data_IF_798626295515
#
_entry.id   IF_798626295515
#
_cell.length_a   1.000
_cell.length_b   1.000
_cell.length_c   1.000
_cell.angle_alpha   90.00
_cell.angle_beta   90.00
_cell.angle_gamma   90.00
#
_symmetry.space_group_name_H-M   'P 1'
#
loop_
_entity.id
_entity.type
_entity.pdbx_description
1 polymer ?
#
# COMPACT_ATOMS: atom_id res chain seq x y z
N UNK A 1 4.52 2.16 18.56
CA UNK A 1 5.65 1.30 18.64
C UNK A 1 7.27 1.26 18.73
N UNK A 2 7.82 0.82 19.64
CA UNK A 2 9.28 1.11 19.95
C UNK A 2 10.02 0.77 19.26
N UNK A 3 11.66 0.85 18.97
CA UNK A 3 12.33 0.64 17.66
C UNK A 3 12.71 -0.91 17.91
N UNK A 4 12.58 -1.71 19.04
CA UNK A 4 12.69 -2.87 19.11
C UNK A 4 11.87 -3.78 18.11
N UNK A 5 10.07 -3.52 18.71
CA UNK A 5 8.99 -3.89 18.06
C UNK A 5 9.31 -3.74 16.36
N UNK A 6 8.97 -2.52 16.27
CA UNK A 6 9.48 -2.15 14.79
C UNK A 6 10.24 -2.96 13.88
N UNK A 7 11.75 -3.50 14.40
CA UNK A 7 12.89 -4.46 13.96
C UNK A 7 12.17 -5.76 13.76
N UNK A 8 11.85 -6.11 15.04
CA UNK A 8 11.17 -7.46 14.58
C UNK A 8 9.70 -7.74 13.60
N UNK A 9 9.07 -6.65 13.24
CA UNK A 9 8.23 -6.67 12.75
C UNK A 9 8.67 -6.85 11.18
N UNK A 10 9.63 -6.57 11.30
CA UNK A 10 10.64 -6.24 9.32
C UNK A 10 11.16 -7.96 9.11
N UNK A 11 11.54 -8.62 10.21
CA UNK A 11 11.67 -9.97 10.33
C UNK A 11 11.63 -10.92 9.56
N UNK A 12 12.07 -11.68 8.65
CA UNK A 12 10.82 -12.93 7.95
C UNK A 12 10.50 -13.55 9.09
N UNK A 13 9.03 -14.48 9.02
CA UNK A 13 8.30 -14.97 9.85
C UNK A 13 8.84 -16.36 10.43
N UNK A 14 9.51 -17.24 9.55
CA UNK A 14 10.06 -18.26 8.94
C UNK A 14 11.65 -18.14 10.02
N UNK A 15 12.27 -17.04 9.63
CA UNK A 15 13.57 -16.59 10.73
C UNK A 15 13.52 -17.02 12.12
N UNK A 16 14.83 -18.32 12.66
CA UNK A 16 14.46 -18.19 13.54
C UNK A 16 15.34 -17.39 14.33
N UNK A 17 14.79 -17.25 16.10
CA UNK A 17 15.19 -16.26 16.80
C UNK A 17 17.20 -16.27 17.03
N UNK A 18 17.88 -17.19 17.20
CA UNK A 18 19.24 -17.27 17.18
C UNK A 18 19.74 -16.91 16.09
N UNK A 19 19.33 -17.02 14.53
CA UNK A 19 19.66 -16.17 13.48
C UNK A 19 18.99 -14.89 13.37
N UNK A 20 18.24 -14.37 14.22
CA UNK A 20 17.63 -13.17 13.74
C UNK A 20 18.76 -11.76 14.71
N UNK A 21 18.85 -12.75 16.03
CA UNK A 21 19.49 -11.82 17.36
C UNK A 21 20.93 -11.16 16.72
N UNK A 22 21.57 -11.96 16.12
CA UNK A 22 23.42 -11.67 15.72
C UNK A 22 22.77 -10.68 14.22
N UNK A 23 22.14 -11.23 13.13
CA UNK A 23 21.88 -10.65 11.82
C UNK A 23 21.19 -9.25 11.82
N UNK A 24 20.19 -9.14 12.78
CA UNK A 24 19.43 -7.91 13.09
C UNK A 24 19.68 -7.19 13.94
N UNK A 25 20.67 -7.25 14.78
CA UNK A 25 21.06 -6.67 16.15
C UNK A 25 20.66 -6.28 16.78
N UNK A 26 20.07 -7.46 17.00
CA UNK A 26 18.93 -7.30 18.28
C UNK A 26 19.49 -6.84 19.34
N UNK A 27 20.70 -7.80 20.18
CA UNK A 27 21.53 -7.85 21.53
C UNK A 27 21.59 -5.88 21.31
N UNK A 28 21.86 -5.52 20.31
CA UNK A 28 22.33 -3.62 20.45
C UNK A 28 21.27 -3.08 21.24
N UNK A 29 19.78 -3.51 21.14
CA UNK A 29 18.49 -2.77 21.95
C UNK A 29 18.76 -2.83 23.90
N UNK A 30 19.42 -3.84 23.82
CA UNK A 30 19.46 -4.52 25.22
C UNK A 30 20.80 -3.85 25.99
N UNK A 31 21.83 -3.42 25.13
CA UNK A 31 23.23 -3.63 25.56
C UNK A 31 23.42 -2.08 26.66
N UNK A 32 22.13 -1.25 27.08
CA UNK A 32 22.47 -0.20 27.53
C UNK A 32 21.37 -0.58 29.23
N UNK A 33 20.57 -1.69 28.94
CA UNK A 33 19.70 -2.46 29.99
C UNK A 33 20.42 -3.56 30.28
N UNK A 34 19.46 -4.22 31.71
CA UNK A 34 19.71 -4.88 32.31
C UNK A 34 19.41 -6.07 31.71
N UNK A 35 18.37 -6.48 30.18
CA UNK A 35 17.79 -7.51 30.11
C UNK A 35 18.69 -8.68 29.58
N UNK A 36 18.54 -9.80 29.89
CA UNK A 36 19.36 -10.99 29.41
C UNK A 36 18.64 -11.75 27.99
N UNK A 37 19.83 -12.56 27.53
CA UNK A 37 19.24 -13.08 26.33
C UNK A 37 18.00 -13.85 26.55
N UNK A 38 17.62 -14.50 27.74
CA UNK A 38 16.59 -14.70 27.62
C UNK A 38 14.94 -13.73 27.78
N UNK A 39 15.09 -12.97 28.09
CA UNK A 39 14.21 -11.82 28.25
C UNK A 39 13.83 -11.34 26.68
N UNK A 40 14.93 -11.18 26.06
CA UNK A 40 14.93 -10.74 24.70
C UNK A 40 14.25 -11.62 23.91
N UNK A 41 14.64 -13.21 24.19
CA UNK A 41 13.85 -13.94 23.21
C UNK A 41 12.28 -14.26 23.51
N UNK A 42 12.07 -13.95 24.97
CA UNK A 42 11.05 -14.19 25.17
C UNK A 42 9.82 -13.00 24.79
N UNK A 43 10.39 -11.76 24.48
CA UNK A 43 10.28 -10.38 24.15
C UNK A 43 9.86 -10.65 22.66
N UNK A 44 10.64 -11.34 21.84
CA UNK A 44 10.90 -11.31 20.08
C UNK A 44 9.90 -12.62 20.04
N UNK A 45 9.67 -13.29 20.72
CA UNK A 45 9.04 -14.84 21.15
C UNK A 45 7.23 -14.26 21.11
N UNK A 46 6.99 -13.52 21.95
CA UNK A 46 5.52 -12.76 22.17
C UNK A 46 5.21 -11.48 20.98
N UNK A 47 6.17 -10.78 20.31
CA UNK A 47 5.97 -10.37 19.55
C UNK A 47 5.82 -10.82 17.68
N UNK A 48 6.26 -11.89 17.92
CA UNK A 48 5.89 -12.82 16.69
C UNK A 48 4.37 -13.48 16.56
N UNK A 49 4.14 -14.06 17.92
CA UNK A 49 3.07 -14.52 18.46
C UNK A 49 1.70 -13.88 17.55
N UNK A 50 2.01 -12.40 18.56
CA UNK A 50 1.50 -11.42 17.89
C UNK A 50 1.06 -11.25 16.61
N UNK A 51 2.09 -11.09 16.02
CA UNK A 51 2.08 -10.78 14.13
C UNK A 51 1.41 -12.23 13.19
N UNK A 52 1.72 -13.69 13.79
CA UNK A 52 1.12 -14.70 13.78
C UNK A 52 -0.01 -14.48 13.51
N UNK A 53 -0.95 -14.18 14.74
CA UNK A 53 -2.53 -14.15 15.12
C UNK A 53 -2.94 -12.63 13.99
N UNK A 54 -1.85 -11.61 13.75
CA UNK A 54 -2.64 -10.90 12.47
C UNK A 54 -2.56 -11.19 11.50
N UNK A 55 -4.66 -11.14 11.01
CA UNK A 55 -4.47 -11.59 9.30
C UNK A 55 -4.15 -10.61 8.66
N UNK A 56 -2.61 -11.04 7.87
CA UNK A 56 -1.93 -10.77 6.97
C UNK A 56 -2.74 -10.73 5.86
N UNK A 57 -3.54 -9.98 5.25
CA UNK A 57 -4.75 -10.10 4.18
C UNK A 57 -3.31 -9.79 3.05
N UNK A 58 -3.24 -11.47 2.37
CA UNK A 58 -2.32 -11.78 1.14
C UNK A 58 -3.03 -10.51 0.09
N UNK A 59 -2.09 -9.76 -0.29
CA UNK A 59 -2.35 -8.24 -1.48
C UNK A 59 -2.31 -9.43 -2.63
N UNK A 60 -3.75 -9.02 -2.98
CA UNK A 60 -3.95 -9.82 -4.22
C UNK A 60 -3.26 -9.40 -5.28
N UNK A 61 -2.70 -10.34 -6.65
CA UNK A 61 -1.99 -9.37 -7.83
C UNK A 61 -3.24 -8.03 -7.94
N UNK A 62 -2.52 -7.02 -7.77
CA UNK A 62 -2.98 -5.93 -8.79
C UNK A 62 -3.42 -6.19 -10.09
N UNK A 63 -4.83 -6.34 -10.23
CA UNK A 63 -5.59 -6.37 -11.54
C UNK A 63 -4.82 -4.88 -12.54
N UNK A 64 -4.07 -4.01 -12.55
CA UNK A 64 -3.57 -3.10 -13.51
C UNK A 64 -4.42 -1.73 -13.55
N UNK A 65 -5.50 -2.30 -13.44
CA UNK A 65 -7.02 -0.93 -13.93
C UNK A 65 -7.85 -1.73 -13.50
N UNK A 66 -8.52 -0.88 -12.48
CA UNK A 66 -9.57 -1.16 -12.44
C UNK A 66 -11.02 -0.17 -13.03
N UNK A 67 -11.34 -1.42 -13.93
CA UNK A 67 -12.82 -0.88 -15.21
C UNK A 67 -13.79 -1.40 -14.91
N UNK A 68 -14.54 -0.13 -14.64
CA UNK A 68 -16.50 -0.34 -14.59
C UNK A 68 -17.19 -0.31 -15.71
N UNK A 69 -18.04 -0.68 -15.92
CA UNK A 69 -19.20 0.01 -17.08
C UNK A 69 -19.78 0.60 -16.88
N UNK A 70 -20.23 1.96 -17.73
CA UNK A 70 -20.83 2.94 -16.97
C UNK A 70 -21.50 3.34 -18.43
N UNK A 71 -23.02 3.94 -18.36
CA UNK A 71 -23.86 4.71 -18.85
C UNK A 71 -23.39 5.75 -18.85
N UNK A 72 -23.48 6.71 -19.95
CA UNK A 72 -23.78 8.32 -20.36
C UNK A 72 -24.46 8.55 -21.19
N UNK A 73 -26.04 9.13 -20.69
CA UNK A 73 -26.77 9.55 -22.16
C UNK A 73 -27.05 8.75 -22.90
N UNK A 74 -27.69 7.48 -22.16
CA UNK A 74 -27.92 5.82 -22.83
C UNK A 74 -26.79 5.08 -23.51
N UNK A 75 -25.71 5.74 -23.76
CA UNK A 75 -24.39 4.86 -24.30
C UNK A 75 -23.49 4.00 -23.00
N UNK A 76 -23.27 2.95 -23.44
CA UNK A 76 -22.50 2.16 -22.65
C UNK A 76 -20.80 2.35 -23.05
N UNK A 77 -20.26 2.40 -21.85
CA UNK A 77 -18.94 2.21 -21.34
C UNK A 77 -18.43 1.22 -21.31
N UNK A 78 -18.24 0.12 -21.50
CA UNK A 78 -17.49 -1.00 -20.78
C UNK A 78 -16.38 -0.55 -20.50
N UNK A 79 -15.52 -0.12 -20.26
CA UNK A 79 -14.08 -0.06 -19.65
C UNK A 79 -13.85 1.39 -19.31
N UNK A 80 -14.72 1.97 -18.31
CA UNK A 80 -14.33 3.15 -17.94
C UNK A 80 -13.35 2.70 -16.39
N UNK A 81 -12.39 3.65 -16.64
CA UNK A 81 -11.58 3.93 -15.47
C UNK A 81 -11.77 4.41 -14.19
N UNK A 82 -11.97 3.89 -13.10
CA UNK A 82 -12.35 4.18 -11.79
C UNK A 82 -10.88 4.25 -10.69
N UNK A 83 -10.39 5.85 -10.65
CA UNK A 83 -9.34 5.70 -9.98
C UNK A 83 -9.47 6.58 -9.03
N UNK A 84 -9.02 5.93 -7.91
CA UNK A 84 -9.69 6.69 -6.37
C UNK A 84 -8.44 7.67 -6.21
N UNK A 85 -7.27 7.84 -6.98
CA UNK A 85 -6.45 8.63 -7.03
C UNK A 85 -6.37 9.94 -7.51
N UNK A 86 -8.06 10.39 -8.44
CA UNK A 86 -8.16 11.27 -9.46
C UNK A 86 -9.44 12.11 -8.59
N UNK A 87 -8.77 13.40 -8.63
CA UNK A 87 -10.04 14.33 -7.53
C UNK A 87 -11.32 14.73 -8.69
N UNK A 88 -10.64 14.53 -10.35
CA UNK A 88 -11.63 14.72 -11.17
C UNK A 88 -11.82 13.55 -12.32
N UNK A 89 -13.17 13.94 -12.82
CA UNK A 89 -13.48 12.76 -14.06
C UNK A 89 -12.90 13.39 -15.22
N UNK A 90 -12.31 12.52 -15.89
CA UNK A 90 -12.05 12.95 -17.04
C UNK A 90 -12.71 12.10 -18.45
N UNK A 91 -13.15 12.77 -19.50
CA UNK A 91 -14.26 12.35 -20.77
C UNK A 91 -13.16 12.84 -22.23
N UNK A 92 -12.86 11.53 -22.96
CA UNK A 92 -12.34 12.26 -23.70
C UNK A 92 -12.84 13.30 -24.99
N UNK A 93 -12.49 14.32 -25.56
CA UNK A 93 -13.71 15.23 -26.34
C UNK A 93 -13.98 14.45 -27.51
N UNK A 94 -13.14 13.49 -28.15
CA UNK A 94 -13.97 12.49 -29.00
C UNK A 94 -15.35 11.71 -28.49
N UNK A 95 -15.47 11.70 -26.87
CA UNK A 95 -16.35 10.91 -26.46
C UNK A 95 -17.28 12.31 -26.37
N UNK A 96 -17.34 12.93 -25.81
CA UNK A 96 -18.11 14.17 -25.62
C UNK A 96 -18.85 15.01 -26.62
N UNK A 97 -17.93 14.67 -28.15
CA UNK A 97 -18.40 15.04 -29.44
C UNK A 97 -19.65 14.03 -29.95
N UNK A 98 -19.41 13.04 -29.14
CA UNK A 98 -20.24 11.44 -29.68
C UNK A 98 -21.26 11.55 -28.90
N UNK A 99 -21.64 12.38 -27.72
CA UNK A 99 -22.61 12.21 -26.71
C UNK A 99 -23.28 13.60 -27.46
N UNK A 100 -22.86 14.45 -27.73
CA UNK A 100 -23.66 15.65 -28.38
C UNK A 100 -23.46 16.32 -26.98
N UNK A 101 -22.26 16.39 -26.47
CA UNK A 101 -22.17 17.37 -25.17
C UNK A 101 -21.51 18.63 -26.02
N UNK A 102 -22.11 19.99 -25.12
CA UNK A 102 -21.44 21.02 -25.41
C UNK A 102 -20.67 21.97 -24.54
N UNK A 103 -19.52 21.77 -25.23
CA UNK A 103 -18.57 21.76 -24.44
C UNK A 103 -18.20 23.59 -24.12
N UNK A 104 -18.06 24.19 -23.02
CA UNK A 104 -17.79 25.43 -22.80
C UNK A 104 -16.40 25.66 -22.56
N UNK A 105 -15.71 26.87 -22.54
CA UNK A 105 -14.48 27.05 -22.53
C UNK A 105 -14.43 27.40 -21.45
N UNK A 106 -13.21 26.82 -20.64
CA UNK A 106 -13.10 27.67 -19.13
C UNK A 106 -11.18 28.14 -18.83
N UNK A 107 -11.65 29.26 -18.63
CA UNK A 107 -9.89 29.30 -17.87
C UNK A 107 -9.47 28.78 -16.80
N UNK A 108 -10.36 27.63 -16.37
CA UNK A 108 -8.95 26.58 -15.62
C UNK A 108 -8.34 25.93 -16.68
N UNK A 109 -6.85 25.98 -15.48
CA UNK A 109 -5.74 24.99 -16.39
C UNK A 109 -5.93 23.72 -15.61
N UNK A 110 -5.75 23.01 -16.35
CA UNK A 110 -5.21 21.42 -15.11
C UNK A 110 -4.18 21.04 -15.63
N UNK A 111 -3.00 20.60 -14.71
CA UNK A 111 -1.47 19.81 -14.96
C UNK A 111 -1.67 18.30 -14.65
N UNK A 112 -1.72 17.76 -15.75
CA UNK A 112 -1.13 16.46 -15.42
C UNK A 112 0.06 16.26 -15.00
N UNK A 113 0.20 15.53 -13.79
CA UNK A 113 1.06 14.80 -12.40
C UNK A 113 1.50 13.52 -12.89
N UNK A 114 2.08 12.93 -12.84
CA UNK A 114 2.54 11.57 -12.86
C UNK A 114 3.19 11.43 -11.52
N UNK A 115 2.77 10.83 -10.23
CA UNK A 115 3.68 10.65 -9.00
C UNK A 115 3.87 9.21 -9.14
N UNK A 116 3.88 8.58 -10.06
CA UNK A 116 4.25 7.03 -9.94
C UNK A 116 6.08 7.22 -9.99
N UNK A 117 5.96 6.63 -8.30
CA UNK A 117 7.35 6.36 -8.00
C UNK A 117 8.08 4.98 -8.86
N UNK A 118 9.17 5.55 -9.68
CA UNK A 118 9.69 4.96 -10.10
C UNK A 118 10.40 3.50 -9.14
N UNK A 119 10.08 2.05 -9.20
CA UNK A 119 10.89 1.58 -8.41
C UNK A 119 11.93 0.67 -8.96
#
# INVERSE_FOLDING_TARGET
>A
MDSFTKRVLKIPLDKPFEEAYFTHRLWMFFRETKETEQDIHRIFSQIREKMKQRITLKKKSDPRKFEVPCLVKGIEFQCALCDTGSSLSILPKVMADHLGLKIETSEDSFIFMDHSTRK
#
